data_IF_395014771817
#
_entry.id   IF_395014771817
#
_cell.length_a   1.000
_cell.length_b   1.000
_cell.length_c   1.000
_cell.angle_alpha   90.00
_cell.angle_beta   90.00
_cell.angle_gamma   90.00
#
_symmetry.space_group_name_H-M   'P 1'
#
loop_
_entity.id
_entity.type
_entity.pdbx_description
1 polymer ?
#
# COMPACT_ATOMS: atom_id res chain seq x y z
N UNK A 1 7.34 4.20 23.26
CA UNK A 1 7.81 4.70 22.13
C UNK A 1 7.26 3.87 20.99
N UNK A 2 7.33 4.23 19.81
CA UNK A 2 6.57 3.78 18.55
C UNK A 2 8.00 2.80 18.49
N UNK A 3 7.87 1.52 18.08
CA UNK A 3 8.86 0.51 17.63
C UNK A 3 9.61 1.18 16.85
N UNK A 4 10.76 1.16 16.96
CA UNK A 4 12.12 1.37 15.95
C UNK A 4 12.33 -0.09 15.14
N UNK A 5 12.05 0.35 13.69
CA UNK A 5 11.55 -0.38 12.92
C UNK A 5 12.55 -0.79 11.70
N UNK A 6 13.62 0.63 12.05
CA UNK A 6 14.69 0.59 11.06
C UNK A 6 14.27 1.22 9.85
N UNK A 7 12.90 1.16 9.96
CA UNK A 7 12.45 1.97 8.37
C UNK A 7 12.08 3.39 8.59
N UNK A 8 12.81 4.36 8.33
CA UNK A 8 12.49 6.06 7.99
C UNK A 8 10.89 6.36 8.70
N UNK A 9 10.45 7.33 9.03
CA UNK A 9 8.80 7.53 9.47
C UNK A 9 8.04 8.14 8.38
N UNK A 10 8.68 8.65 7.42
CA UNK A 10 8.26 8.68 6.10
C UNK A 10 7.71 8.02 5.17
N UNK A 11 8.30 6.98 4.53
CA UNK A 11 8.59 5.79 4.16
C UNK A 11 7.44 4.78 4.82
N UNK A 12 7.03 4.93 6.71
CA UNK A 12 6.03 4.14 7.26
C UNK A 12 4.89 4.84 7.05
N UNK A 13 4.88 5.99 6.75
CA UNK A 13 3.67 6.62 6.73
C UNK A 13 2.44 6.77 5.17
N UNK A 14 3.80 6.76 4.30
CA UNK A 14 3.35 6.45 3.28
C UNK A 14 2.74 4.85 2.79
N UNK A 15 3.79 3.94 3.23
CA UNK A 15 3.03 2.88 3.37
C UNK A 15 1.98 2.56 4.26
N UNK A 16 1.52 3.66 5.21
CA UNK A 16 0.42 3.26 6.22
C UNK A 16 -0.66 3.93 5.01
N UNK A 17 -0.09 4.84 4.22
CA UNK A 17 -1.56 5.60 3.50
C UNK A 17 -2.03 4.59 2.48
N UNK A 18 -1.21 4.02 1.83
CA UNK A 18 -0.98 3.42 0.87
C UNK A 18 -1.94 2.03 1.45
N UNK A 19 -1.21 1.63 2.52
CA UNK A 19 -2.55 0.05 2.76
C UNK A 19 -4.02 0.40 2.82
N UNK A 20 -4.15 1.93 3.50
CA UNK A 20 -5.55 2.50 3.50
C UNK A 20 -6.07 2.68 2.55
N UNK A 21 -5.78 3.68 1.45
CA UNK A 21 -6.29 3.24 0.38
C UNK A 21 -6.67 2.25 -0.39
N UNK A 22 -5.72 0.80 -0.33
CA UNK A 22 -6.34 -0.05 -1.11
C UNK A 22 -7.35 -0.90 -0.61
N UNK A 23 -7.39 -0.74 0.88
CA UNK A 23 -7.98 -1.57 2.08
C UNK A 23 -9.39 -1.28 1.67
N UNK A 24 -10.04 0.64 1.27
CA UNK A 24 -11.20 1.00 0.95
C UNK A 24 -11.66 0.79 -0.17
N UNK A 25 -10.11 0.53 -1.45
CA UNK A 25 -10.66 0.75 -2.76
C UNK A 25 -11.37 -0.95 -2.71
N UNK A 26 -10.94 -1.74 -2.09
CA UNK A 26 -11.57 -3.08 -2.30
C UNK A 26 -12.58 -3.12 -1.46
N UNK A 27 -13.31 -2.73 -0.62
CA UNK A 27 -14.08 -2.62 0.12
C UNK A 27 -15.24 -1.76 -1.00
N UNK A 28 -14.96 -0.87 -1.15
CA UNK A 28 -15.70 -0.03 -2.55
C UNK A 28 -15.85 -0.95 -3.62
N UNK A 29 -15.29 -1.73 -3.89
CA UNK A 29 -15.55 -2.16 -5.37
C UNK A 29 -16.50 -4.08 -4.53
N UNK A 30 -16.07 -4.10 -3.10
CA UNK A 30 -16.91 -5.35 -2.85
C UNK A 30 -18.25 -4.48 -2.72
N UNK A 31 -18.37 -3.65 -2.18
CA UNK A 31 -20.17 -2.93 -2.11
C UNK A 31 -20.75 -2.78 -3.24
N UNK A 32 -19.77 -2.32 -4.22
CA UNK A 32 -20.94 -2.19 -5.84
C UNK A 32 -21.02 -3.38 -6.86
N UNK A 33 -20.62 -4.62 -5.65
CA UNK A 33 -21.01 -5.72 -6.17
C UNK A 33 -20.03 -6.80 -7.16
N UNK A 34 -18.60 -6.14 -7.04
CA UNK A 34 -17.69 -6.65 -7.98
C UNK A 34 -17.22 -7.94 -7.00
N UNK A 35 -17.05 -9.21 -8.17
CA UNK A 35 -16.69 -10.16 -7.63
C UNK A 35 -15.47 -10.30 -6.79
N UNK A 36 -15.11 -10.76 -5.52
CA UNK A 36 -14.30 -10.70 -4.74
C UNK A 36 -12.95 -11.22 -5.42
N UNK A 37 -12.62 -12.09 -6.38
CA UNK A 37 -11.59 -12.23 -7.25
C UNK A 37 -10.66 -11.42 -8.44
N UNK A 38 -11.89 -10.54 -9.04
CA UNK A 38 -11.35 -9.48 -9.59
C UNK A 38 -11.18 -7.86 -8.63
N UNK A 39 -12.17 -7.82 -7.65
CA UNK A 39 -12.20 -6.96 -7.01
C UNK A 39 -10.26 -7.00 -6.31
N UNK A 40 -10.02 -8.48 -5.86
CA UNK A 40 -8.46 -8.65 -5.40
C UNK A 40 -7.39 -8.16 -6.85
N UNK A 41 -7.83 -8.68 -7.61
CA UNK A 41 -6.85 -8.83 -9.06
C UNK A 41 -6.51 -7.12 -9.16
N UNK A 42 -7.50 -6.44 -8.87
CA UNK A 42 -7.41 -5.00 -9.08
C UNK A 42 -6.60 -4.28 -8.18
N UNK A 43 -6.53 -5.01 -7.00
CA UNK A 43 -5.93 -4.15 -5.62
C UNK A 43 -4.53 -5.24 -6.05
N UNK A 44 -4.23 -6.10 -6.43
CA UNK A 44 -2.84 -6.40 -6.34
C UNK A 44 -2.12 -5.44 -7.41
N UNK A 45 -2.79 -5.46 -8.60
CA UNK A 45 -1.92 -4.50 -9.04
C UNK A 45 -1.12 -2.92 -8.80
N UNK A 46 -2.21 -2.77 -8.17
CA UNK A 46 -2.05 -1.78 -6.98
C UNK A 46 -1.22 -1.17 -6.29
N UNK A 47 -1.18 -2.73 -5.12
CA UNK A 47 -0.19 -3.31 -4.53
C UNK A 47 0.89 -2.96 -4.87
N UNK A 48 1.13 -3.52 -6.17
CA UNK A 48 2.77 -3.79 -7.08
C UNK A 48 3.44 -2.55 -7.02
N UNK A 49 2.59 -1.48 -7.56
CA UNK A 49 2.76 -0.48 -8.04
C UNK A 49 3.07 0.49 -6.39
N UNK A 50 2.71 0.30 -5.48
CA UNK A 50 3.10 0.73 -4.34
C UNK A 50 3.71 0.54 -3.81
N UNK A 51 4.30 -0.84 -3.57
CA UNK A 51 5.52 -1.44 -3.09
C UNK A 51 6.76 -0.79 -4.20
N UNK A 52 6.53 -0.92 -5.55
CA UNK A 52 7.63 -0.49 -6.13
C UNK A 52 8.23 0.90 -5.56
N UNK A 53 7.65 1.80 -5.70
CA UNK A 53 7.30 3.72 -4.71
C UNK A 53 8.14 3.41 -3.91
N UNK A 54 7.54 2.62 -2.64
CA UNK A 54 8.28 2.72 -1.68
C UNK A 54 9.65 2.20 -1.33
N UNK A 55 9.84 1.05 -2.66
CA UNK A 55 11.18 0.61 -2.56
C UNK A 55 12.24 1.81 -2.82
N UNK A 56 11.97 1.92 -4.33
CA UNK A 56 12.51 3.89 -5.03
C UNK A 56 12.68 4.73 -3.64
N UNK A 57 11.54 4.81 -2.60
CA UNK A 57 12.40 5.71 -1.41
C UNK A 57 13.19 5.47 -0.12
N UNK A 58 12.48 3.62 -0.25
CA UNK A 58 14.00 3.21 0.48
C UNK A 58 15.30 3.22 -0.12
N UNK A 59 15.48 3.45 -1.49
CA UNK A 59 16.92 2.66 -2.13
C UNK A 59 17.05 4.72 -2.15
N UNK A 60 16.63 5.76 -2.46
CA UNK A 60 16.77 7.13 -2.40
C UNK A 60 17.08 7.59 -0.57
N UNK A 61 16.86 7.08 0.25
CA UNK A 61 16.82 7.90 1.48
C UNK A 61 18.00 6.77 2.15
N UNK A 62 18.76 5.80 1.18
CA UNK A 62 19.89 5.24 1.68
C UNK A 62 20.97 5.89 1.32
N UNK A 63 21.32 6.35 0.18
CA UNK A 63 21.86 7.46 -0.13
C UNK A 63 22.22 8.59 0.29
#
# INVERSE_FOLDING_TARGET
MPRDTGVPLEIRMHGRKGSERLLRRREEMLARGMPAAKANAATAAELVRWLWALGMMCREGAE
#
